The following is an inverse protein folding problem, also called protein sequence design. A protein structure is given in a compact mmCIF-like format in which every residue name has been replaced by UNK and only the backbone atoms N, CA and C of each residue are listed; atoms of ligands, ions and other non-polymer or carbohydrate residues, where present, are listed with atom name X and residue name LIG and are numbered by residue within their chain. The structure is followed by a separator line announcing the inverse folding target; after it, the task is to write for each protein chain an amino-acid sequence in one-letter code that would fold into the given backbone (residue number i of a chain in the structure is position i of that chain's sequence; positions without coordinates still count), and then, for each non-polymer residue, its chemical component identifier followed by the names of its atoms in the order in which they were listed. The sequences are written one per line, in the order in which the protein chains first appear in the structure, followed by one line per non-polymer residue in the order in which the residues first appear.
data_IF_434187044207
#
_entry.id   IF_434187044207
#
_cell.length_a   1.000
_cell.length_b   1.000
_cell.length_c   1.000
_cell.angle_alpha   90.00
_cell.angle_beta   90.00
_cell.angle_gamma   90.00
#
_symmetry.space_group_name_H-M   'P 1'
#
loop_
_entity.id
_entity.type
_entity.pdbx_description
1 polymer ?
#
# COMPACT_ATOMS: atom_id res chain seq x y z
N UNK A 1 4.23 -37.91 -2.16
CA UNK A 1 5.07 -37.82 -1.20
C UNK A 1 5.58 -36.95 -0.99
N UNK A 2 5.43 -35.72 -0.06
CA UNK A 2 4.75 -35.29 1.10
C UNK A 2 5.14 -33.87 1.56
N UNK A 3 3.32 -33.13 1.36
CA UNK A 3 3.61 -31.62 1.23
C UNK A 3 2.41 -31.42 2.17
N UNK A 4 1.61 -32.19 2.72
CA UNK A 4 0.11 -32.06 3.28
C UNK A 4 -0.14 -31.33 4.33
N UNK A 5 1.13 -30.84 4.86
CA UNK A 5 1.26 -30.67 6.11
C UNK A 5 2.47 -29.10 6.46
N UNK A 6 1.53 -27.78 6.04
CA UNK A 6 1.75 -27.03 7.02
C UNK A 6 0.74 -26.22 7.74
N UNK A 7 -0.19 -27.16 8.76
CA UNK A 7 -0.92 -26.62 9.69
C UNK A 7 -0.59 -24.96 10.57
N UNK A 8 -1.14 -24.21 9.48
CA UNK A 8 -1.27 -22.61 10.52
C UNK A 8 -2.39 -22.83 11.06
N UNK A 9 -2.47 -23.19 12.33
CA UNK A 9 -3.46 -22.95 13.38
C UNK A 9 -3.41 -21.00 13.91
N UNK A 10 -4.00 -20.54 12.86
CA UNK A 10 -4.04 -19.75 13.21
C UNK A 10 -5.62 -19.33 14.52
N UNK A 11 -4.92 -19.33 15.87
CA UNK A 11 -5.56 -19.27 16.85
C UNK A 11 -6.53 -17.91 17.23
N UNK A 12 -7.61 -18.03 16.96
CA UNK A 12 -8.35 -16.66 17.28
C UNK A 12 -8.37 -16.02 18.24
N UNK A 13 -7.94 -14.56 18.49
CA UNK A 13 -8.68 -13.62 19.51
C UNK A 13 -7.65 -12.37 19.37
N UNK A 14 -7.97 -11.27 18.86
CA UNK A 14 -8.32 -10.01 19.90
C UNK A 14 -9.36 -9.31 19.11
N UNK A 15 -10.62 -9.08 19.17
CA UNK A 15 -11.71 -8.00 19.25
C UNK A 15 -10.88 -7.00 19.49
N UNK A 16 -10.72 -5.73 18.61
CA UNK A 16 -10.93 -3.94 18.55
C UNK A 16 -11.78 -3.64 17.86
N UNK A 17 -12.27 -2.67 18.61
CA UNK A 17 -13.46 -1.45 17.40
C UNK A 17 -12.84 -0.92 16.94
N UNK A 18 -13.62 -0.90 15.80
CA UNK A 18 -12.58 0.47 14.76
C UNK A 18 -13.59 1.08 14.38
N UNK A 19 -12.85 2.43 14.77
CA UNK A 19 -14.02 3.65 14.55
C UNK A 19 -13.88 4.45 12.98
N UNK A 20 -14.71 3.93 12.34
CA UNK A 20 -14.77 4.79 11.08
C UNK A 20 -14.22 5.74 10.57
N UNK A 21 -12.97 6.31 10.62
CA UNK A 21 -12.74 7.48 10.13
C UNK A 21 -13.19 7.67 8.67
N UNK A 22 -13.43 8.87 8.00
CA UNK A 22 -14.02 8.75 6.62
C UNK A 22 -13.06 8.72 5.22
N UNK A 23 -13.63 7.96 4.78
CA UNK A 23 -13.17 7.82 3.52
C UNK A 23 -12.25 8.88 2.73
N UNK A 24 -11.03 8.52 2.31
CA UNK A 24 -10.36 8.79 0.81
C UNK A 24 -10.08 7.63 0.06
N UNK A 25 -10.66 7.34 -0.23
CA UNK A 25 -10.60 5.77 -1.38
C UNK A 25 -11.05 5.93 -2.48
N UNK A 26 -10.18 6.27 -3.71
CA UNK A 26 -10.11 6.20 -4.72
C UNK A 26 -9.06 5.74 -5.49
N UNK A 27 -7.77 6.00 -4.95
CA UNK A 27 -6.39 5.86 -5.97
C UNK A 27 -5.86 4.54 -5.19
N UNK A 28 -5.78 4.19 -4.24
CA UNK A 28 -4.86 3.25 -3.28
C UNK A 28 -5.65 2.11 -3.74
N UNK A 29 -6.91 1.62 -3.56
CA UNK A 29 -7.36 0.52 -3.41
C UNK A 29 -7.32 -0.43 -4.82
N UNK A 30 -6.99 0.71 -6.13
CA UNK A 30 -6.31 0.24 -7.25
C UNK A 30 -5.09 -0.41 -7.15
N UNK A 31 -4.19 0.25 -6.47
CA UNK A 31 -2.88 -0.19 -6.53
C UNK A 31 -3.12 -2.19 -5.79
N UNK A 32 -3.49 -1.96 -4.66
CA UNK A 32 -3.85 -3.22 -3.57
C UNK A 32 -4.75 -4.65 -4.36
N UNK A 33 -5.47 -3.85 -5.42
CA UNK A 33 -6.53 -4.98 -5.74
C UNK A 33 -5.36 -5.63 -6.88
N UNK A 34 -4.75 -4.58 -7.69
CA UNK A 34 -3.60 -5.42 -8.79
C UNK A 34 -2.49 -5.95 -8.25
N UNK A 35 -2.06 -5.77 -7.15
CA UNK A 35 -1.00 -6.14 -6.65
C UNK A 35 -1.47 -7.61 -5.72
N UNK A 36 -2.80 -7.89 -5.72
CA UNK A 36 -3.84 -9.38 -4.90
C UNK A 36 -3.40 -9.65 -6.00
N UNK A 37 -4.11 -9.60 -6.82
CA UNK A 37 -4.19 -10.32 -8.53
C UNK A 37 -3.17 -10.83 -8.84
N UNK A 38 -2.06 -10.05 -9.19
CA UNK A 38 -0.81 -10.77 -9.32
C UNK A 38 -0.43 -11.49 -8.61
N UNK A 39 -0.11 -11.39 -7.23
CA UNK A 39 0.02 -12.33 -6.27
C UNK A 39 -0.78 -14.20 -6.32
N UNK A 40 -2.14 -13.69 -6.64
CA UNK A 40 -3.19 -14.46 -6.70
C UNK A 40 -2.69 -15.28 -7.88
N UNK A 41 -2.36 -14.73 -9.25
CA UNK A 41 -1.86 -15.29 -10.28
C UNK A 41 -0.28 -16.01 -10.19
N UNK A 42 0.37 -15.21 -9.35
CA UNK A 42 1.70 -15.98 -9.47
C UNK A 42 1.93 -17.19 -8.31
N UNK A 43 0.94 -17.30 -7.33
CA UNK A 43 1.18 -17.92 -6.64
C UNK A 43 0.02 -19.32 -6.01
N UNK A 44 -1.03 -19.36 -6.92
CA UNK A 44 -2.20 -20.19 -6.95
C UNK A 44 -3.15 -20.08 -5.97
N UNK A 45 -3.42 -18.78 -5.51
CA UNK A 45 -4.18 -18.65 -4.37
C UNK A 45 -5.31 -18.99 -4.59
N UNK A 46 -5.61 -20.01 -3.42
CA UNK A 46 -7.46 -20.43 -2.78
C UNK A 46 -8.42 -19.03 -2.71
N UNK A 47 -9.40 -18.96 -3.41
CA UNK A 47 -10.63 -17.72 -2.85
C UNK A 47 -10.18 -17.58 -1.43
N UNK A 48 -10.47 -18.42 -0.79
CA UNK A 48 -9.79 -18.20 0.56
C UNK A 48 -8.56 -17.52 1.30
N UNK A 49 -7.43 -17.59 0.72
CA UNK A 49 -6.29 -17.34 0.86
C UNK A 49 -6.42 -15.79 0.30
N UNK A 50 -7.02 -15.62 -0.64
CA UNK A 50 -7.16 -14.08 -1.80
C UNK A 50 -7.87 -13.26 -1.06
N UNK A 51 -8.86 -13.96 -0.13
CA UNK A 51 -9.88 -13.17 0.97
C UNK A 51 -8.86 -12.45 2.28
N UNK A 52 -8.14 -13.44 2.69
CA UNK A 52 -7.53 -13.40 3.92
C UNK A 52 -6.28 -12.23 3.85
N UNK A 53 -5.56 -12.32 2.35
CA UNK A 53 -4.56 -11.67 1.91
C UNK A 53 -5.18 -10.20 2.17
N UNK A 54 -6.33 -10.08 1.35
CA UNK A 54 -7.14 -8.62 0.85
C UNK A 54 -7.28 -8.05 2.37
N UNK A 55 -7.78 -8.66 3.50
CA UNK A 55 -7.74 -8.06 4.69
C UNK A 55 -6.86 -7.48 4.97
N UNK A 56 -5.64 -8.52 5.19
CA UNK A 56 -4.26 -8.02 5.53
C UNK A 56 -3.57 -6.51 5.10
N UNK A 57 -4.14 -6.30 3.83
CA UNK A 57 -3.98 -5.32 3.35
C UNK A 57 -4.14 -4.12 3.39
N UNK A 58 -5.67 -3.98 3.71
CA UNK A 58 -6.78 -3.54 4.11
C UNK A 58 -6.25 -3.10 5.42
N UNK A 59 -5.81 -3.66 6.16
CA UNK A 59 -5.65 -3.11 8.01
C UNK A 59 -4.53 -2.71 7.54
N UNK A 60 -3.11 -2.95 6.92
CA UNK A 60 -2.12 -2.78 6.78
C UNK A 60 -2.07 -0.58 6.08
N UNK A 61 -2.82 -0.45 5.00
CA UNK A 61 -3.44 0.27 4.80
C UNK A 61 -3.84 1.70 5.19
N UNK A 62 -4.49 1.25 7.01
CA UNK A 62 -5.10 1.96 7.50
C UNK A 62 -4.22 2.52 8.56
N UNK A 63 -3.09 1.40 8.80
CA UNK A 63 -1.96 1.31 9.82
C UNK A 63 -1.40 2.96 8.98
N UNK A 64 -0.75 2.58 7.76
CA UNK A 64 0.20 3.31 7.00
C UNK A 64 -0.40 4.75 7.12
N UNK A 65 -1.67 5.29 6.57
CA UNK A 65 -2.38 6.23 6.43
C UNK A 65 -2.51 7.11 8.17
N UNK A 66 -2.61 6.23 9.18
CA UNK A 66 -2.53 7.15 10.20
C UNK A 66 -1.33 7.48 10.47
N UNK A 67 -0.59 6.73 10.22
CA UNK A 67 1.48 7.03 10.13
C UNK A 67 1.87 7.81 9.33
N UNK A 68 0.88 7.99 8.13
CA UNK A 68 1.03 9.34 7.19
C UNK A 68 0.62 10.93 7.66
N UNK A 69 -0.31 10.64 8.45
CA UNK A 69 -1.34 11.96 8.99
C UNK A 69 -0.06 12.14 10.37
N UNK A 70 0.07 10.99 11.26
CA UNK A 70 0.96 11.51 12.10
C UNK A 70 2.13 12.15 11.50
N UNK A 71 3.05 11.89 10.48
CA UNK A 71 4.07 12.50 10.16
C UNK A 71 4.05 13.78 9.66
N UNK A 72 2.89 14.02 8.74
CA UNK A 72 2.10 15.03 8.40
C UNK A 72 2.32 16.11 9.94
N UNK A 73 1.41 15.90 10.72
CA UNK A 73 1.25 16.85 11.79
C UNK A 73 2.84 16.86 12.62
N UNK A 74 3.77 16.25 12.92
CA UNK A 74 5.18 16.33 13.17
C UNK A 74 5.93 17.10 12.44
N UNK A 75 5.02 17.00 11.23
CA UNK A 75 6.50 18.33 10.18
C UNK A 75 5.87 19.50 10.49
N UNK A 76 4.74 19.66 10.30
CA UNK A 76 4.00 20.85 11.04
C UNK A 76 4.36 21.73 11.26
N UNK A 77 4.94 20.56 13.02
CA UNK A 77 5.40 21.48 14.22
C UNK A 77 6.55 21.71 14.27
N UNK A 78 7.48 21.24 13.15
CA UNK A 78 8.93 21.15 13.39
C UNK A 78 9.19 22.46 12.60
N UNK A 79 8.90 22.10 11.40
CA UNK A 79 8.75 23.16 9.93
C UNK A 79 8.15 24.20 9.81
N UNK A 80 8.45 25.82 9.00
CA UNK A 80 7.79 26.82 8.66
C UNK A 80 6.72 26.48 7.85
N UNK A 81 5.68 26.97 7.39
CA UNK A 81 5.19 26.97 6.48
C UNK A 81 6.31 26.89 4.60
N UNK A 82 7.06 28.08 4.63
CA UNK A 82 7.56 27.94 3.59
C UNK A 82 8.35 26.81 3.29
N UNK A 83 9.21 26.05 4.49
CA UNK A 83 9.70 24.73 4.56
C UNK A 83 8.80 23.35 4.00
N UNK A 84 7.71 23.73 4.71
CA UNK A 84 6.56 22.54 4.08
C UNK A 84 6.16 22.79 2.91
N UNK A 85 5.95 23.98 2.14
CA UNK A 85 5.85 23.86 1.08
C UNK A 85 6.86 23.51 -0.62
N UNK A 86 8.19 24.11 0.15
CA UNK A 86 9.02 23.24 -0.61
C UNK A 86 9.61 22.12 -0.78
N UNK A 87 9.23 21.34 0.83
CA UNK A 87 9.29 19.91 1.19
C UNK A 87 7.92 19.23 0.00
N UNK A 88 7.13 19.85 -0.16
CA UNK A 88 5.99 19.16 -1.38
C UNK A 88 6.65 19.33 -2.87
N UNK A 89 6.78 20.30 -2.94
CA UNK A 89 7.28 20.54 -4.16
C UNK A 89 8.68 19.45 -4.53
N UNK A 90 9.54 19.30 -3.64
CA UNK A 90 10.49 18.26 -3.76
C UNK A 90 10.09 16.81 -3.95
N UNK A 91 9.39 16.57 -3.18
CA UNK A 91 8.35 15.40 -3.25
C UNK A 91 7.46 15.21 -4.70
N UNK A 92 6.81 16.73 -5.05
CA UNK A 92 6.18 16.15 -6.49
C UNK A 92 7.03 16.09 -7.74
N UNK A 93 8.51 16.98 -7.36
CA UNK A 93 9.20 16.98 -8.36
C UNK A 93 10.11 15.09 -8.43
N UNK A 94 10.39 14.66 -7.02
CA UNK A 94 11.05 13.22 -7.16
C UNK A 94 9.68 12.39 -7.86
N UNK A 95 8.70 12.65 -7.43
CA UNK A 95 7.84 11.21 -7.98
C UNK A 95 7.67 11.61 -10.02
N UNK A 96 7.68 12.94 -10.13
CA UNK A 96 8.13 13.35 -12.11
C UNK A 96 9.01 12.81 -12.42
N UNK A 97 10.28 12.43 -11.91
CA UNK A 97 11.37 12.23 -12.55
C UNK A 97 11.31 10.99 -12.11
N UNK A 98 10.84 10.14 -11.22
CA UNK A 98 11.18 8.91 -11.13
C UNK A 98 9.85 7.88 -12.26
N UNK A 99 8.18 8.59 -12.26
CA UNK A 99 7.52 8.40 -13.68
C UNK A 99 8.15 8.77 -14.90
N UNK A 100 9.32 9.57 -15.24
CA UNK A 100 9.86 10.26 -16.29
C UNK A 100 10.80 8.88 -16.34
N UNK A 101 11.38 8.36 -15.37
CA UNK A 101 12.31 7.10 -15.71
C UNK A 101 12.02 5.71 -16.25
N UNK A 102 10.85 5.46 -15.17
CA UNK A 102 9.60 4.84 -16.11
C UNK A 102 9.17 3.97 -16.93
N UNK A 103 8.64 5.69 -17.85
CA UNK A 103 8.45 5.56 -18.96
C UNK A 103 9.51 5.25 -19.99
N UNK A 104 10.79 5.65 -19.77
CA UNK A 104 11.83 5.71 -20.59
C UNK A 104 12.50 4.06 -20.55
N UNK A 105 12.21 3.77 -19.57
CA UNK A 105 12.58 2.29 -19.24
C UNK A 105 11.48 1.36 -19.72
N UNK A 106 10.46 1.54 -19.80
CA UNK A 106 9.38 0.55 -20.69
C UNK A 106 9.54 0.56 -21.97
N UNK A 107 9.76 2.43 -22.54
CA UNK A 107 10.21 2.09 -23.83
C UNK A 107 11.16 1.40 -24.91
N UNK A 108 12.33 1.36 -23.72
CA UNK A 108 13.42 0.36 -23.60
C UNK A 108 13.40 -1.00 -23.88
N UNK A 109 12.52 -1.49 -22.83
CA UNK A 109 12.30 -2.75 -23.02
C UNK A 109 10.79 -3.47 -23.63
N UNK A 110 10.45 -2.45 -24.45
CA UNK A 110 8.91 -3.15 -24.95
C UNK A 110 8.93 -1.71 -26.35
N UNK A 111 9.77 -1.58 -27.33
CA UNK A 111 9.60 -1.09 -28.24
C UNK A 111 8.70 -1.48 -28.99
N UNK A 112 7.17 -0.51 -29.69
CA UNK A 112 6.66 -0.42 -30.32
C UNK A 112 7.10 -0.96 -32.00
#
# INVERSE_FOLDING_TARGET
MNTKTLCLMLMLSVSSAVLAAPDSQGDMDSRHSNRLEHLSKNLDLTPEQKSQLAQVFKEEEAKLQAIHDETQNRLQEILSKEQLIKLQELKKQGHSKWKKKLADLKSRIAPE
#
